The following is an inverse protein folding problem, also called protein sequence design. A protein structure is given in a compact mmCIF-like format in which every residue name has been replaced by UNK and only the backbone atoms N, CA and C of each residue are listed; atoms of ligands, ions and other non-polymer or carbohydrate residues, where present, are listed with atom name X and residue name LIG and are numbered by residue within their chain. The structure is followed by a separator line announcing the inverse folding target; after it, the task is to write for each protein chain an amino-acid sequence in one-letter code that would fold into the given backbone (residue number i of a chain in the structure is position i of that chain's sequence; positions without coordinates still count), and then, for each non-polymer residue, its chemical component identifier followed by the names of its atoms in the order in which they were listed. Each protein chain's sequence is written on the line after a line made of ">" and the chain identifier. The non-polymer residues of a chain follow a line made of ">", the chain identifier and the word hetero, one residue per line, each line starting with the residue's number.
data_IF_264721096512
#
_entry.id   IF_264721096512
#
_cell.length_a   1.000
_cell.length_b   1.000
_cell.length_c   1.000
_cell.angle_alpha   90.00
_cell.angle_beta   90.00
_cell.angle_gamma   90.00
#
_symmetry.space_group_name_H-M   'P 1'
#
loop_
_entity.id
_entity.type
_entity.pdbx_description
1 polymer ?
#
# COMPACT_ATOMS: atom_id res chain seq x y z
N UNK A 1 37.19 -60.32 42.86
CA UNK A 1 37.04 -58.93 43.29
C UNK A 1 37.30 -57.70 41.90
N UNK A 2 37.43 -58.15 41.12
CA UNK A 2 37.54 -57.41 39.46
C UNK A 2 36.36 -56.16 38.87
N UNK A 3 35.91 -56.98 38.98
CA UNK A 3 34.30 -56.30 38.39
C UNK A 3 33.69 -55.15 38.81
N UNK A 4 33.91 -54.76 40.42
CA UNK A 4 33.01 -53.47 41.08
C UNK A 4 34.24 -52.31 40.45
N UNK A 5 35.52 -52.51 40.32
CA UNK A 5 36.29 -51.27 39.92
C UNK A 5 36.32 -51.00 38.52
N UNK A 6 36.07 -52.01 37.48
CA UNK A 6 35.37 -51.34 35.88
C UNK A 6 34.21 -50.74 35.73
N UNK A 7 33.09 -50.98 36.65
CA UNK A 7 31.50 -50.43 36.58
C UNK A 7 31.88 -49.03 37.13
N UNK A 8 32.70 -48.81 38.14
CA UNK A 8 32.71 -47.61 38.68
C UNK A 8 33.59 -46.72 38.09
N UNK A 9 34.23 -47.29 36.96
CA UNK A 9 35.61 -46.32 36.01
C UNK A 9 34.68 -46.22 34.84
N UNK A 10 33.64 -46.76 34.43
CA UNK A 10 32.73 -46.59 33.22
C UNK A 10 31.77 -45.46 34.02
N UNK A 11 31.06 -45.74 34.96
CA UNK A 11 30.44 -44.95 35.72
C UNK A 11 31.03 -43.25 35.59
N UNK A 12 31.79 -42.70 36.21
CA UNK A 12 32.58 -41.86 36.25
C UNK A 12 32.82 -40.89 35.02
N UNK A 13 33.35 -41.83 33.72
CA UNK A 13 33.80 -41.33 32.59
C UNK A 13 32.52 -40.75 31.60
N UNK A 14 31.50 -41.58 32.16
CA UNK A 14 29.84 -41.69 31.34
C UNK A 14 29.69 -40.27 32.09
N UNK A 15 29.49 -39.77 33.31
CA UNK A 15 28.90 -38.68 33.94
C UNK A 15 30.10 -37.35 33.56
N UNK A 16 31.29 -37.53 33.04
CA UNK A 16 32.21 -36.40 32.68
C UNK A 16 31.82 -36.33 31.67
N UNK A 17 31.74 -37.41 30.75
CA UNK A 17 31.33 -36.82 29.39
C UNK A 17 30.19 -35.89 29.43
N UNK A 18 28.45 -36.65 29.89
CA UNK A 18 27.18 -35.77 30.24
C UNK A 18 27.67 -34.43 30.69
N UNK A 19 28.78 -33.70 31.74
CA UNK A 19 29.26 -32.84 31.66
C UNK A 19 29.50 -32.02 31.17
N UNK A 20 30.87 -32.52 30.26
CA UNK A 20 30.99 -31.67 29.23
C UNK A 20 30.32 -31.09 28.07
N UNK A 21 29.08 -31.47 27.52
CA UNK A 21 28.13 -31.38 27.01
C UNK A 21 27.58 -30.41 27.23
N UNK A 22 27.21 -30.00 28.96
CA UNK A 22 26.34 -28.85 29.00
C UNK A 22 27.19 -27.77 29.31
N UNK A 23 28.29 -27.60 28.29
CA UNK A 23 29.15 -26.16 28.44
C UNK A 23 29.48 -25.71 27.48
N UNK A 24 28.52 -26.29 26.15
CA UNK A 24 28.97 -25.72 24.90
C UNK A 24 27.81 -25.05 24.77
N UNK A 25 27.83 -23.63 24.43
CA UNK A 25 26.24 -22.89 23.96
C UNK A 25 26.15 -23.63 22.77
N UNK A 26 25.11 -23.91 22.10
CA UNK A 26 24.51 -24.07 20.69
C UNK A 26 24.62 -22.79 20.11
N UNK A 27 25.11 -22.66 19.15
CA UNK A 27 24.86 -21.51 18.37
C UNK A 27 23.88 -21.59 17.37
N UNK A 28 22.68 -21.27 17.85
CA UNK A 28 21.82 -21.41 16.47
C UNK A 28 22.49 -20.44 15.12
N UNK A 29 22.68 -21.45 14.70
CA UNK A 29 22.52 -20.81 13.19
C UNK A 29 21.55 -20.24 12.39
N UNK A 30 20.97 -19.10 12.62
CA UNK A 30 20.12 -18.48 12.15
C UNK A 30 20.75 -18.63 10.66
N UNK A 31 19.81 -18.98 9.52
CA UNK A 31 20.82 -18.77 8.24
C UNK A 31 20.73 -16.80 7.88
N UNK A 32 22.16 -16.34 8.46
CA UNK A 32 22.67 -15.13 7.99
C UNK A 32 23.27 -15.44 6.69
N UNK A 33 22.55 -15.80 5.80
CA UNK A 33 23.03 -16.69 4.59
C UNK A 33 22.32 -15.81 3.20
N UNK A 34 22.08 -14.27 3.03
CA UNK A 34 21.39 -13.98 1.98
C UNK A 34 22.15 -12.45 2.06
N UNK A 35 23.07 -11.84 1.63
CA UNK A 35 23.59 -10.38 1.47
C UNK A 35 21.86 -10.13 0.68
N UNK A 36 21.30 -8.88 1.31
CA UNK A 36 20.27 -8.53 1.27
C UNK A 36 20.92 -7.50 -0.20
N UNK A 37 20.94 -8.32 -1.72
CA UNK A 37 21.00 -7.72 -2.45
C UNK A 37 19.33 -6.68 -2.60
N UNK A 38 19.70 -5.32 -2.24
CA UNK A 38 18.68 -4.30 -2.48
C UNK A 38 18.12 -4.51 -3.92
N UNK A 39 17.45 -5.26 -3.83
CA UNK A 39 15.92 -5.98 -5.06
C UNK A 39 15.46 -4.29 -4.78
N UNK A 40 15.66 -3.49 -6.27
CA UNK A 40 15.22 -1.96 -6.09
C UNK A 40 13.73 -2.81 -6.15
N UNK A 41 12.43 -2.84 -5.02
CA UNK A 41 11.13 -3.26 -4.78
C UNK A 41 10.53 -2.17 -5.44
N UNK A 42 10.23 -1.99 -6.79
CA UNK A 42 8.53 -1.68 -7.37
C UNK A 42 7.37 -2.24 -7.09
N UNK A 43 6.68 -1.39 -7.12
CA UNK A 43 4.95 -2.07 -6.78
C UNK A 43 4.17 -1.44 -7.70
N UNK A 44 3.62 -1.90 -9.21
CA UNK A 44 3.10 -1.63 -10.03
C UNK A 44 1.38 -1.64 -9.91
N UNK A 45 0.73 -0.75 -10.55
CA UNK A 45 -0.18 -0.42 -10.15
C UNK A 45 -1.14 -0.33 -12.01
N UNK A 46 -2.10 -0.57 -12.30
CA UNK A 46 -2.49 -0.44 -13.20
C UNK A 46 -4.64 -0.09 -12.72
N UNK A 47 -4.53 1.13 -13.49
CA UNK A 47 -5.83 2.21 -12.58
C UNK A 47 -7.00 2.28 -14.00
N UNK A 48 -8.04 0.88 -14.27
CA UNK A 48 -8.32 1.64 -15.71
C UNK A 48 -9.64 2.38 -14.97
N UNK A 49 -10.22 3.43 -16.29
CA UNK A 49 -11.19 4.42 -15.81
C UNK A 49 -12.23 4.40 -16.89
N UNK A 50 -13.34 4.10 -16.20
CA UNK A 50 -14.85 4.10 -17.32
C UNK A 50 -14.63 5.69 -18.00
N UNK A 51 -15.66 5.88 -19.43
CA UNK A 51 -16.35 7.03 -19.51
C UNK A 51 -17.18 8.07 -18.43
N UNK A 52 -17.09 9.05 -18.03
CA UNK A 52 -17.48 9.98 -17.26
C UNK A 52 -18.99 9.99 -17.79
N UNK A 53 -19.91 10.69 -16.60
CA UNK A 53 -20.68 11.05 -17.65
C UNK A 53 -21.40 12.35 -16.56
N UNK A 54 -21.77 13.38 -17.44
CA UNK A 54 -22.27 14.80 -17.42
C UNK A 54 -23.84 14.68 -16.59
N UNK A 55 -23.82 15.55 -15.99
CA UNK A 55 -25.45 15.70 -15.52
C UNK A 55 -25.56 16.86 -15.17
N UNK A 56 -27.03 17.96 -15.50
CA UNK A 56 -27.14 19.49 -15.11
C UNK A 56 -27.30 19.12 -13.87
N UNK A 57 -26.85 20.34 -13.13
CA UNK A 57 -27.15 20.38 -11.66
C UNK A 57 -27.25 22.11 -11.80
N UNK A 58 -27.80 22.26 -10.73
CA UNK A 58 -28.44 23.73 -10.39
C UNK A 58 -28.06 24.46 -9.09
N UNK A 59 -27.70 25.77 -9.06
CA UNK A 59 -26.78 26.35 -7.84
C UNK A 59 -27.58 27.70 -7.75
N UNK A 60 -27.97 28.07 -7.28
CA UNK A 60 -28.41 29.60 -7.41
C UNK A 60 -29.20 30.56 -8.49
N UNK A 61 -30.06 29.44 -9.35
CA UNK A 61 -30.18 30.03 -10.09
C UNK A 61 -29.41 29.83 -11.42
N UNK A 62 -28.13 29.49 -11.37
CA UNK A 62 -27.22 28.76 -12.38
C UNK A 62 -27.19 27.42 -12.79
N UNK A 63 -26.75 27.41 -14.20
CA UNK A 63 -26.89 25.98 -14.32
C UNK A 63 -25.58 25.00 -14.88
N UNK A 64 -25.30 24.09 -14.26
CA UNK A 64 -23.87 23.62 -14.41
C UNK A 64 -23.94 22.56 -14.59
N UNK A 65 -22.62 21.94 -15.25
CA UNK A 65 -22.33 20.15 -15.42
C UNK A 65 -22.05 19.99 -14.13
N UNK A 66 -22.34 18.57 -13.44
CA UNK A 66 -21.39 17.84 -12.98
C UNK A 66 -21.04 16.68 -13.44
N UNK A 67 -20.19 16.72 -13.63
CA UNK A 67 -18.93 15.34 -13.88
C UNK A 67 -19.22 14.14 -13.10
N UNK A 68 -19.46 13.21 -13.22
CA UNK A 68 -19.47 12.27 -11.96
C UNK A 68 -18.38 10.54 -12.97
N UNK A 69 -17.30 10.06 -12.39
CA UNK A 69 -16.83 9.03 -12.67
C UNK A 69 -17.26 7.91 -11.73
N UNK A 70 -17.26 6.61 -12.11
CA UNK A 70 -17.35 5.28 -11.36
C UNK A 70 -16.19 5.50 -10.11
N UNK A 71 -16.18 4.95 -9.03
CA UNK A 71 -15.42 5.16 -7.91
C UNK A 71 -14.46 6.16 -7.72
N UNK A 72 -14.91 7.11 -8.05
CA UNK A 72 -14.50 8.85 -8.09
C UNK A 72 -15.24 9.96 -7.59
N UNK A 73 -14.15 10.46 -6.37
CA UNK A 73 -14.67 11.26 -5.72
C UNK A 73 -14.60 13.02 -6.46
N UNK A 74 -15.53 14.00 -6.37
CA UNK A 74 -15.53 14.90 -6.93
C UNK A 74 -14.66 16.11 -5.89
N UNK A 75 -13.68 16.29 -6.38
CA UNK A 75 -12.44 17.28 -5.59
C UNK A 75 -12.11 18.65 -6.49
N UNK A 76 -11.62 19.64 -5.44
CA UNK A 76 -11.10 20.46 -5.56
C UNK A 76 -10.94 21.94 -4.83
N UNK A 77 -10.73 22.79 -5.41
CA UNK A 77 -10.52 24.22 -4.77
C UNK A 77 -11.72 24.73 -4.53
N UNK A 78 -12.67 25.15 -3.48
CA UNK A 78 -13.64 26.18 -3.19
C UNK A 78 -13.74 27.22 -3.86
N UNK A 79 -14.94 27.20 -4.89
CA UNK A 79 -15.42 27.55 -6.29
C UNK A 79 -14.94 27.83 -7.53
N UNK A 80 -13.60 26.21 -7.42
CA UNK A 80 -13.55 25.80 -8.78
C UNK A 80 -13.97 24.55 -9.25
N UNK A 81 -14.10 24.12 -10.51
CA UNK A 81 -14.39 22.95 -10.93
C UNK A 81 -14.49 22.13 -10.21
N UNK A 82 -15.40 21.05 -9.57
CA UNK A 82 -15.20 19.79 -8.87
C UNK A 82 -14.59 19.07 -10.09
N UNK A 83 -13.38 18.08 -10.16
CA UNK A 83 -13.37 16.77 -10.90
C UNK A 83 -13.31 15.65 -9.92
N UNK A 84 -13.69 14.57 -11.03
CA UNK A 84 -13.67 13.49 -10.52
C UNK A 84 -12.14 12.82 -9.94
N UNK A 85 -11.97 12.34 -8.97
CA UNK A 85 -10.21 11.83 -8.55
C UNK A 85 -10.28 10.59 -8.14
N UNK A 86 -10.07 9.47 -8.66
CA UNK A 86 -9.83 7.96 -7.49
C UNK A 86 -8.73 8.10 -6.77
N UNK A 87 -9.54 7.58 -5.65
CA UNK A 87 -8.09 7.37 -4.62
C UNK A 87 -7.86 5.85 -4.23
N UNK A 88 -6.87 5.61 -4.30
CA UNK A 88 -6.17 3.64 -3.96
C UNK A 88 -5.45 4.07 -2.78
N UNK A 89 -5.48 3.26 -2.23
CA UNK A 89 -4.33 2.77 -0.91
C UNK A 89 -3.72 1.64 -1.55
N UNK A 90 -1.90 2.13 -0.93
CA UNK A 90 -1.16 1.23 -1.65
C UNK A 90 -0.42 0.57 -0.12
N UNK A 91 -0.29 -0.93 0.00
CA UNK A 91 0.18 -1.10 1.20
C UNK A 91 2.12 -1.07 0.89
N UNK A 92 2.85 -0.67 1.89
CA UNK A 92 3.74 -0.71 1.51
C UNK A 92 4.93 -1.73 2.48
N UNK A 93 5.76 -2.36 1.90
CA UNK A 93 6.56 -3.66 2.61
C UNK A 93 7.15 -2.65 4.16
N UNK A 94 7.08 -3.59 5.03
CA UNK A 94 7.38 -3.13 6.17
C UNK A 94 8.75 -2.69 6.54
N UNK A 95 8.74 -1.80 7.00
CA UNK A 95 10.66 -1.04 7.31
C UNK A 95 10.78 0.03 5.71
N UNK A 96 10.04 -0.02 4.55
CA UNK A 96 10.45 0.53 3.55
C UNK A 96 9.61 1.93 3.21
N UNK A 97 10.16 2.80 2.45
CA UNK A 97 10.04 4.21 1.98
C UNK A 97 9.70 4.03 0.84
N UNK A 98 8.79 4.72 0.25
CA UNK A 98 8.93 5.42 -1.19
C UNK A 98 9.30 6.73 -1.27
N UNK A 99 10.39 5.90 -2.28
CA UNK A 99 11.70 7.04 -2.74
C UNK A 99 10.94 7.59 -3.89
N UNK A 100 9.90 7.45 -4.99
CA UNK A 100 9.62 7.82 -6.49
C UNK A 100 7.98 7.47 -6.45
N UNK A 101 7.58 8.01 -7.06
CA UNK A 101 6.11 7.46 -7.42
C UNK A 101 5.93 8.14 -9.08
N UNK A 102 5.92 6.81 -10.13
CA UNK A 102 5.78 7.66 -11.72
C UNK A 102 4.69 6.99 -12.19
N UNK A 103 3.91 7.87 -12.80
CA UNK A 103 2.49 8.25 -13.31
C UNK A 103 3.12 7.74 -14.63
N UNK A 104 2.23 6.73 -15.38
CA UNK A 104 2.23 7.06 -16.71
C UNK A 104 0.56 6.71 -17.23
N UNK A 105 -0.27 7.65 -17.82
CA UNK A 105 -1.26 7.29 -18.85
C UNK A 105 -1.50 8.16 -19.94
N UNK A 106 -2.41 8.17 -20.88
CA UNK A 106 -2.81 8.71 -21.86
C UNK A 106 -4.08 9.56 -22.10
N UNK A 107 -3.73 11.18 -22.28
CA UNK A 107 -4.68 12.05 -22.13
C UNK A 107 -6.03 11.84 -22.98
N UNK A 108 -6.90 11.59 -22.91
CA UNK A 108 -8.71 11.28 -23.68
C UNK A 108 -9.18 12.28 -23.34
N UNK A 109 -9.27 12.55 -24.56
CA UNK A 109 -10.41 13.92 -24.79
C UNK A 109 -11.71 13.33 -24.15
N UNK A 110 -12.78 13.87 -23.18
CA UNK A 110 -13.94 13.45 -23.28
C UNK A 110 -15.28 14.22 -23.43
N UNK A 111 -15.85 13.19 -24.57
CA UNK A 111 -16.87 13.18 -24.89
C UNK A 111 -18.34 13.71 -24.43
N UNK A 112 -18.43 15.28 -24.17
CA UNK A 112 -19.23 16.45 -23.37
C UNK A 112 -20.90 15.67 -23.86
N UNK A 113 -21.19 15.11 -24.91
CA UNK A 113 -22.49 14.23 -25.29
C UNK A 113 -22.90 15.77 -25.40
N UNK A 114 -22.71 16.58 -26.05
CA UNK A 114 -23.28 18.00 -26.92
C UNK A 114 -23.59 18.93 -25.59
N UNK A 115 -23.20 19.27 -24.72
CA UNK A 115 -23.04 19.66 -23.47
C UNK A 115 -22.15 21.09 -23.54
N UNK A 116 -22.43 22.29 -23.88
CA UNK A 116 -21.36 23.58 -24.04
C UNK A 116 -20.74 23.96 -22.68
N UNK A 117 -19.46 23.42 -22.54
CA UNK A 117 -18.95 23.82 -20.71
C UNK A 117 -18.84 25.54 -21.28
N UNK A 118 -18.65 26.22 -21.85
CA UNK A 118 -18.78 27.90 -21.90
C UNK A 118 -20.07 28.46 -21.11
N UNK A 119 -20.85 27.87 -21.65
CA UNK A 119 -22.63 28.18 -20.85
C UNK A 119 -23.01 27.28 -20.15
N UNK A 120 -22.75 26.40 -19.61
CA UNK A 120 -22.86 25.26 -18.56
C UNK A 120 -21.71 24.89 -17.94
N UNK A 121 -20.79 25.88 -17.43
CA UNK A 121 -19.12 24.76 -16.58
C UNK A 121 -19.50 23.93 -15.75
N UNK A 122 -18.53 23.44 -15.54
CA UNK A 122 -18.45 22.23 -14.51
C UNK A 122 -18.85 22.47 -12.77
N UNK A 123 -19.89 22.26 -12.19
CA UNK A 123 -20.27 22.38 -10.71
C UNK A 123 -18.75 22.67 -9.62
N UNK A 124 -18.98 24.03 -9.45
CA UNK A 124 -17.96 24.39 -8.56
C UNK A 124 -18.12 22.99 -7.26
N UNK A 125 -16.58 23.34 -6.68
CA UNK A 125 -16.44 22.79 -5.39
C UNK A 125 -16.72 23.10 -4.25
N UNK A 126 -17.37 22.67 -3.18
CA UNK A 126 -18.08 23.18 -1.87
C UNK A 126 -17.81 22.64 -0.51
N UNK A 127 -17.37 23.04 0.51
CA UNK A 127 -16.55 22.58 1.31
C UNK A 127 -18.10 21.62 1.75
N UNK A 128 -17.88 20.60 2.77
CA UNK A 128 -18.77 19.89 3.22
C UNK A 128 -19.61 20.60 4.49
N UNK A 129 -21.13 20.36 4.43
CA UNK A 129 -21.97 21.40 5.29
C UNK A 129 -21.67 20.72 6.54
N UNK A 130 -21.57 21.54 7.12
CA UNK A 130 -21.31 21.39 8.82
C UNK A 130 -22.81 20.41 9.45
N UNK A 131 -21.95 19.37 10.17
CA UNK A 131 -23.34 18.95 10.91
C UNK A 131 -23.29 19.17 12.26
N UNK A 132 -24.45 19.94 12.77
CA UNK A 132 -24.77 20.04 14.04
C UNK A 132 -25.08 19.43 14.73
#
# INVERSE_FOLDING_TARGET
>A
MADKCKGKIIGVLVLGIFLIISVFPYTAVGENGNSVEERNTSLSYEITFIEPVLKEKSLFNNSFSEISMYDCINIGEIGKPALPVHGTKILLPYGKEIKNIEIYGDSIEVNTRGIDLKEKPIFPYQPPVPIG
#
